data_IF_678659389227
#
_entry.id   IF_678659389227
#
_cell.length_a   1.000
_cell.length_b   1.000
_cell.length_c   1.000
_cell.angle_alpha   90.00
_cell.angle_beta   90.00
_cell.angle_gamma   90.00
#
_symmetry.space_group_name_H-M   'P 1'
#
loop_
_entity.id
_entity.type
_entity.pdbx_description
1 polymer ?
#
# COMPACT_ATOMS: atom_id res chain seq x y z
N UNK A 1 3.67 -2.73 -3.76
CA UNK A 1 3.78 -2.35 -2.40
C UNK A 1 2.75 -3.13 -1.53
N UNK A 2 1.98 -3.61 -1.49
CA UNK A 2 0.98 -4.51 -0.41
C UNK A 2 1.45 -5.62 0.07
N UNK A 3 2.62 -6.35 -1.38
CA UNK A 3 3.76 -7.31 -0.43
C UNK A 3 4.39 -6.76 0.60
N UNK A 4 4.72 -5.69 0.83
CA UNK A 4 5.62 -5.08 1.90
C UNK A 4 4.74 -5.17 2.90
N UNK A 5 3.06 -4.78 2.90
CA UNK A 5 2.48 -5.07 3.99
C UNK A 5 2.29 -5.57 4.42
N UNK A 6 2.24 -7.18 3.87
CA UNK A 6 1.81 -8.37 3.98
C UNK A 6 2.15 -9.18 5.39
N UNK A 7 3.19 -8.85 5.45
CA UNK A 7 3.85 -9.30 7.34
C UNK A 7 3.38 -8.48 8.73
N UNK A 8 2.23 -7.33 8.32
CA UNK A 8 1.83 -6.66 9.21
C UNK A 8 0.31 -7.00 9.22
N UNK A 9 -0.35 -7.95 8.11
CA UNK A 9 -1.67 -8.30 8.26
C UNK A 9 -1.88 -9.83 8.21
N UNK A 10 -2.25 -10.13 9.51
CA UNK A 10 -2.80 -11.15 9.57
C UNK A 10 -4.10 -11.54 8.88
N UNK A 11 -3.96 -12.68 8.24
CA UNK A 11 -4.95 -13.27 7.31
C UNK A 11 -5.17 -12.74 6.05
N UNK A 12 -4.06 -11.68 5.56
CA UNK A 12 -3.54 -10.61 4.36
C UNK A 12 -4.47 -11.04 3.21
N UNK A 13 -3.79 -12.85 2.63
CA UNK A 13 -4.16 -13.30 1.94
C UNK A 13 -5.76 -13.72 1.70
N UNK A 14 -6.52 -13.20 2.73
CA UNK A 14 -8.17 -13.65 2.65
C UNK A 14 -8.58 -12.35 2.25
N UNK A 15 -8.12 -11.11 3.18
CA UNK A 15 -8.71 -10.19 3.04
C UNK A 15 -8.01 -9.36 1.73
N UNK A 16 -7.33 -9.44 0.88
CA UNK A 16 -6.94 -8.65 -0.62
C UNK A 16 -7.20 -9.91 -1.60
N UNK A 17 -7.62 -10.85 -1.48
CA UNK A 17 -8.18 -11.92 -2.23
C UNK A 17 -9.91 -11.08 -3.10
N UNK A 18 -10.17 -10.62 -2.78
CA UNK A 18 -11.79 -9.51 -2.87
C UNK A 18 -10.98 -8.30 -3.97
N UNK A 19 -9.67 -7.67 -3.38
CA UNK A 19 -8.85 -6.66 -4.14
C UNK A 19 -8.11 -7.29 -5.53
N UNK A 20 -7.88 -8.51 -4.83
CA UNK A 20 -7.07 -9.06 -5.99
C UNK A 20 -8.06 -9.56 -6.86
N UNK A 21 -8.81 -9.71 -6.81
CA UNK A 21 -9.93 -10.43 -7.77
C UNK A 21 -10.06 -9.02 -8.66
N UNK A 22 -10.52 -7.84 -8.21
CA UNK A 22 -10.41 -6.51 -9.04
C UNK A 22 -9.31 -6.30 -10.19
N UNK A 23 -8.50 -7.34 -10.07
CA UNK A 23 -6.56 -6.99 -10.82
C UNK A 23 -6.82 -7.53 -11.56
N UNK A 24 -7.33 -8.57 -12.07
CA UNK A 24 -7.55 -9.73 -12.90
C UNK A 24 -7.96 -9.26 -14.14
N UNK A 25 -7.06 -9.50 -15.38
CA UNK A 25 -7.97 -8.87 -16.66
C UNK A 25 -9.23 -9.38 -17.16
N UNK A 26 -9.51 -10.41 -16.81
CA UNK A 26 -11.26 -10.74 -17.35
C UNK A 26 -12.19 -10.44 -15.88
N UNK A 27 -11.48 -9.50 -15.41
CA UNK A 27 -12.74 -9.02 -14.20
C UNK A 27 -13.28 -7.71 -14.88
N UNK A 28 -14.66 -7.26 -14.84
CA UNK A 28 -15.49 -5.95 -14.64
C UNK A 28 -14.93 -5.42 -13.50
N UNK A 29 -14.40 -4.37 -13.73
CA UNK A 29 -14.22 -3.52 -12.44
C UNK A 29 -15.23 -3.23 -11.42
N UNK A 30 -15.52 -3.53 -10.80
CA UNK A 30 -16.81 -3.37 -9.85
C UNK A 30 -16.48 -3.23 -8.21
N UNK A 31 -16.32 -2.24 -7.63
CA UNK A 31 -16.17 -1.16 -6.40
C UNK A 31 -17.76 -1.50 -5.44
N UNK A 32 -17.95 -2.88 -4.76
CA UNK A 32 -19.11 -2.74 -4.39
C UNK A 32 -18.21 -2.77 -2.59
N UNK A 33 -19.84 -3.44 -1.73
CA UNK A 33 -19.48 -3.24 -1.07
C UNK A 33 -18.61 -4.08 0.29
N UNK A 34 -18.24 -5.45 -0.16
CA UNK A 34 -16.92 -6.56 0.30
C UNK A 34 -15.35 -6.00 -0.32
N UNK A 35 -15.62 -5.08 -1.31
CA UNK A 35 -14.31 -4.56 -1.88
C UNK A 35 -14.01 -3.08 -0.60
N UNK A 36 -15.34 -2.15 -0.44
CA UNK A 36 -14.54 -0.93 0.62
C UNK A 36 -14.51 -1.97 2.07
N UNK A 37 -15.40 -2.56 2.48
CA UNK A 37 -15.38 -3.52 3.82
C UNK A 37 -13.80 -4.06 3.69
N UNK A 38 -13.15 -4.70 2.71
CA UNK A 38 -12.06 -5.56 2.65
C UNK A 38 -10.53 -4.27 2.85
N UNK A 39 -11.09 -3.33 1.97
CA UNK A 39 -9.81 -1.93 2.26
C UNK A 39 -10.20 -1.55 3.43
N UNK A 40 -11.56 -1.02 3.92
CA UNK A 40 -11.38 -0.78 5.38
C UNK A 40 -11.25 -1.30 6.83
N UNK A 41 -11.33 -2.75 6.37
CA UNK A 41 -10.41 -3.58 7.67
C UNK A 41 -8.67 -3.48 6.83
N UNK A 42 -8.24 -3.37 6.08
CA UNK A 42 -6.86 -3.49 5.73
C UNK A 42 -6.32 -2.06 6.48
N UNK A 43 -6.99 -0.70 6.08
CA UNK A 43 -6.65 0.51 6.76
C UNK A 43 -6.55 0.44 8.32
N UNK A 44 -7.83 -0.37 8.84
CA UNK A 44 -7.75 -0.74 10.28
C UNK A 44 -6.85 -1.52 10.73
N UNK A 45 -6.22 -2.62 10.48
CA UNK A 45 -5.27 -3.25 10.55
C UNK A 45 -3.81 -2.48 10.99
N UNK A 46 -3.62 -1.56 9.46
CA UNK A 46 -2.73 -1.24 9.75
C UNK A 46 -2.28 0.34 10.77
N UNK A 47 -3.44 0.50 11.00
CA UNK A 47 -3.81 1.79 12.24
C UNK A 47 -3.59 1.01 13.16
N UNK A 48 -4.21 -0.07 13.37
CA UNK A 48 -3.92 -0.57 14.74
C UNK A 48 -2.93 -1.39 15.42
N UNK A 49 -2.18 -2.01 14.17
CA UNK A 49 -0.89 -2.63 14.57
C UNK A 49 -0.19 -2.05 15.30
N UNK A 50 0.20 -2.65 16.51
CA UNK A 50 1.37 -1.91 17.61
C UNK A 50 2.86 -1.79 16.67
N UNK A 51 3.21 -1.93 15.38
CA UNK A 51 4.09 -1.69 14.45
C UNK A 51 4.63 -0.37 14.51
N UNK A 52 4.26 0.61 14.74
CA UNK A 52 4.24 2.12 14.77
C UNK A 52 4.55 2.09 16.59
N UNK A 53 5.75 1.71 16.47
CA UNK A 53 6.24 1.91 18.05
C UNK A 53 6.80 3.82 18.08
N UNK A 54 6.98 3.97 18.74
CA UNK A 54 8.09 5.30 19.57
C UNK A 54 9.31 5.13 18.67
N UNK A 55 9.79 5.72 17.94
CA UNK A 55 11.17 5.55 17.51
C UNK A 55 12.69 5.82 18.95
N UNK A 56 12.71 5.07 18.54
CA UNK A 56 13.83 4.14 20.14
C UNK A 56 15.38 4.44 19.56
N UNK A 57 16.31 5.35 19.54
CA UNK A 57 17.62 5.52 19.53
C UNK A 57 18.36 4.45 19.72
N UNK A 58 18.00 3.24 20.81
CA UNK A 58 19.50 2.31 20.93
C UNK A 58 18.54 0.87 20.26
N UNK A 59 17.67 1.14 19.26
CA UNK A 59 17.42 -0.16 18.65
C UNK A 59 18.18 0.42 16.96
N UNK A 60 18.37 -0.60 16.62
CA UNK A 60 18.63 -0.68 15.20
C UNK A 60 17.87 0.08 14.33
N UNK A 61 18.01 0.92 13.21
CA UNK A 61 17.55 1.71 12.14
C UNK A 61 17.51 1.32 10.98
N UNK A 62 16.48 0.85 10.10
CA UNK A 62 16.26 0.46 8.86
C UNK A 62 15.19 1.37 7.91
N UNK A 63 16.42 2.11 7.14
CA UNK A 63 15.46 3.12 6.23
C UNK A 63 15.37 2.34 4.94
N UNK A 64 13.93 2.10 4.56
CA UNK A 64 13.54 1.94 2.74
C UNK A 64 13.45 3.60 2.35
N UNK A 65 14.33 3.26 1.14
CA UNK A 65 14.06 4.72 0.55
C UNK A 65 13.69 4.03 -0.97
N UNK A 66 12.30 4.30 -1.32
CA UNK A 66 11.85 4.00 -2.72
C UNK A 66 11.79 5.49 -3.34
N UNK A 67 12.52 5.51 -4.44
CA UNK A 67 12.37 7.20 -5.45
C UNK A 67 11.60 6.85 -6.59
N UNK A 68 10.54 6.93 -7.08
CA UNK A 68 9.64 7.08 -8.53
C UNK A 68 10.18 8.82 -9.05
N UNK A 69 10.74 8.63 -10.38
CA UNK A 69 10.66 9.37 -10.86
C UNK A 69 9.40 10.23 -11.38
N UNK A 70 9.15 11.33 -10.44
CA UNK A 70 8.48 12.21 -11.09
C UNK A 70 8.79 13.07 -12.30
N UNK A 71 8.29 12.46 -13.38
CA UNK A 71 8.71 13.41 -14.27
C UNK A 71 7.80 14.88 -14.10
N UNK A 72 7.76 16.16 -13.39
CA UNK A 72 7.48 17.29 -13.37
C UNK A 72 7.28 17.38 -15.12
N UNK A 73 6.10 17.96 -15.89
CA UNK A 73 5.68 17.84 -17.08
C UNK A 73 5.66 19.24 -17.48
N UNK A 74 7.11 20.19 -17.13
CA UNK A 74 6.85 21.55 -17.30
C UNK A 74 8.38 22.16 -17.47
N UNK A 75 8.62 22.53 -18.44
CA UNK A 75 10.24 23.56 -19.08
C UNK A 75 10.99 22.26 -19.89
N UNK A 76 10.74 21.71 -20.84
CA UNK A 76 11.42 21.70 -21.65
C UNK A 76 11.20 22.46 -23.09
N UNK A 77 10.80 23.52 -23.02
CA UNK A 77 10.90 25.05 -23.39
C UNK A 77 12.05 25.98 -22.96
N UNK A 78 13.12 26.30 -23.04
CA UNK A 78 13.61 27.59 -23.04
C UNK A 78 15.39 26.94 -23.02
N UNK A 79 15.86 26.15 -23.95
CA UNK A 79 17.34 25.94 -24.25
C UNK A 79 17.75 25.93 -25.43
N UNK A 80 17.63 27.14 -26.37
CA UNK A 80 17.96 27.06 -28.02
C UNK A 80 19.84 26.98 -27.71
#
# INVERSE_FOLDING_TARGET
>A
MTNFLSRFIPNYTSVVKSLRDLTKQNVPWHWGKEQEDAFAQVKKILTHERNLSYFDTNKVIELHVDASTCKRRGMDQLLS
#
